data_IF_462969635084
#
_entry.id   IF_462969635084
#
_cell.length_a   1.000
_cell.length_b   1.000
_cell.length_c   1.000
_cell.angle_alpha   90.00
_cell.angle_beta   90.00
_cell.angle_gamma   90.00
#
_symmetry.space_group_name_H-M   'P 1'
#
loop_
_entity.id
_entity.type
_entity.pdbx_description
1 polymer ?
#
# COMPACT_ATOMS: atom_id res chain seq x y z
N UNK A 1 -32.49 16.39 44.78
CA UNK A 1 -31.19 16.99 44.49
C UNK A 1 -30.06 15.99 43.60
N UNK A 2 -30.06 16.21 42.50
CA UNK A 2 -29.04 14.73 42.04
C UNK A 2 -27.90 15.07 42.09
N UNK A 3 -27.08 13.91 42.56
CA UNK A 3 -25.73 13.89 43.11
C UNK A 3 -24.30 13.79 41.77
N UNK A 4 -23.43 14.84 41.92
CA UNK A 4 -23.07 15.45 40.30
C UNK A 4 -21.50 14.57 39.84
N UNK A 5 -21.63 13.67 41.36
CA UNK A 5 -20.77 12.42 41.06
C UNK A 5 -20.77 11.41 39.90
N UNK A 6 -21.85 11.16 40.02
CA UNK A 6 -22.45 10.58 38.91
C UNK A 6 -22.46 10.21 37.31
N UNK A 7 -22.30 11.67 37.04
CA UNK A 7 -21.89 12.69 35.68
C UNK A 7 -20.06 11.82 35.30
N UNK A 8 -19.48 11.72 35.70
CA UNK A 8 -18.20 12.08 35.62
C UNK A 8 -17.72 11.03 35.70
N UNK A 9 -18.35 9.73 36.05
CA UNK A 9 -17.78 8.38 35.96
C UNK A 9 -18.44 7.35 34.64
N UNK A 10 -19.84 8.37 33.81
CA UNK A 10 -19.75 7.91 32.69
C UNK A 10 -19.10 8.41 31.41
N UNK A 11 -18.63 9.73 32.06
CA UNK A 11 -18.10 10.06 30.97
C UNK A 11 -16.79 10.04 30.35
N UNK A 12 -15.77 9.30 31.34
CA UNK A 12 -14.47 8.95 31.11
C UNK A 12 -14.30 7.59 30.18
N UNK A 13 -15.33 6.69 30.28
CA UNK A 13 -14.91 5.30 29.53
C UNK A 13 -15.15 5.80 28.30
N UNK A 14 -16.61 6.20 28.04
CA UNK A 14 -17.14 7.39 26.33
C UNK A 14 -16.13 7.40 25.47
N UNK A 15 -15.75 8.65 26.34
CA UNK A 15 -14.22 9.62 25.72
C UNK A 15 -13.21 8.94 25.33
N UNK A 16 -12.82 7.48 25.82
CA UNK A 16 -11.95 6.77 26.19
C UNK A 16 -11.70 5.82 24.49
N UNK A 17 -13.15 5.29 24.24
CA UNK A 17 -13.47 4.23 23.70
C UNK A 17 -13.53 5.14 22.13
N UNK A 18 -14.28 6.68 22.14
CA UNK A 18 -14.22 7.27 21.31
C UNK A 18 -12.66 7.67 20.77
N UNK A 19 -11.51 7.95 21.57
CA UNK A 19 -10.63 8.22 20.99
C UNK A 19 -9.78 6.67 20.47
N UNK A 20 -10.08 5.24 21.21
CA UNK A 20 -9.68 4.55 20.29
C UNK A 20 -10.03 3.97 19.18
N UNK A 21 -11.28 4.02 18.55
CA UNK A 21 -12.06 4.11 17.72
C UNK A 21 -11.64 5.23 16.43
N UNK A 22 -11.08 6.50 16.70
CA UNK A 22 -10.51 7.44 15.71
C UNK A 22 -9.20 7.15 15.18
N UNK A 23 -8.22 6.50 16.02
CA UNK A 23 -6.77 5.99 16.02
C UNK A 23 -6.17 5.08 15.27
N UNK A 24 -7.68 3.90 15.10
CA UNK A 24 -6.78 2.85 14.46
C UNK A 24 -7.40 2.62 12.76
N UNK A 25 -8.15 4.18 12.32
CA UNK A 25 -8.51 3.97 10.65
C UNK A 25 -6.92 4.29 10.30
N UNK A 26 -5.92 4.63 10.33
CA UNK A 26 -4.71 4.63 9.21
C UNK A 26 -4.45 3.64 8.56
N UNK A 27 -5.28 3.47 7.51
CA UNK A 27 -5.05 2.63 6.04
C UNK A 27 -3.87 2.90 5.27
N UNK A 28 -2.75 2.65 5.65
CA UNK A 28 -1.45 3.05 4.48
C UNK A 28 -1.79 2.03 3.45
N UNK A 29 -2.31 3.16 2.26
CA UNK A 29 -2.53 2.31 0.65
C UNK A 29 -1.24 2.90 0.05
N UNK A 30 -1.07 1.61 -0.92
CA UNK A 30 -0.46 2.11 -1.68
C UNK A 30 -0.61 1.32 -3.04
N UNK A 31 -0.57 2.53 -4.12
CA UNK A 31 -1.12 1.94 -5.92
C UNK A 31 -0.71 2.53 -6.39
N UNK A 32 -0.37 1.73 -7.61
CA UNK A 32 0.74 1.94 -8.60
C UNK A 32 -0.36 1.65 -9.98
N UNK A 33 -0.10 2.04 -11.13
CA UNK A 33 -0.51 1.69 -12.55
C UNK A 33 0.57 2.20 -13.18
N UNK A 34 0.84 1.11 -14.00
CA UNK A 34 1.77 1.45 -15.11
C UNK A 34 1.27 0.79 -16.75
N UNK A 35 1.52 1.92 -17.33
CA UNK A 35 0.47 1.77 -19.10
C UNK A 35 1.72 1.30 -19.96
N UNK A 36 3.05 1.36 -19.40
CA UNK A 36 3.94 1.15 -20.55
C UNK A 36 5.22 1.33 -19.45
N UNK A 37 6.25 0.12 -19.99
CA UNK A 37 7.38 0.12 -19.13
C UNK A 37 8.46 0.33 -20.69
N UNK A 38 9.31 1.89 -20.47
CA UNK A 38 10.20 2.42 -21.08
C UNK A 38 11.23 2.61 -20.10
N UNK A 39 12.53 3.07 -20.61
CA UNK A 39 13.93 2.54 -20.26
C UNK A 39 14.38 4.20 -19.28
N UNK A 40 13.31 4.66 -19.16
CA UNK A 40 13.01 6.26 -18.43
C UNK A 40 12.57 5.86 -17.22
N UNK A 41 11.72 4.83 -16.46
CA UNK A 41 11.49 4.45 -15.31
C UNK A 41 12.37 3.88 -14.32
N UNK A 42 12.54 5.28 -13.81
CA UNK A 42 13.65 5.91 -12.75
C UNK A 42 12.47 4.56 -11.23
N UNK A 43 11.56 4.17 -11.22
CA UNK A 43 10.88 3.64 -10.38
C UNK A 43 11.08 2.10 -10.22
N UNK A 44 11.40 1.33 -11.27
CA UNK A 44 11.34 0.24 -11.29
C UNK A 44 12.94 0.16 -11.56
N UNK A 45 13.03 -0.88 -10.16
CA UNK A 45 14.43 -1.98 -10.25
C UNK A 45 14.07 -3.12 -11.38
N UNK A 46 14.92 -3.06 -12.33
CA UNK A 46 14.99 -4.74 -13.09
C UNK A 46 16.08 -5.25 -12.70
N UNK A 47 16.08 -6.78 -12.29
CA UNK A 47 16.95 -7.76 -11.99
C UNK A 47 16.96 -9.09 -12.56
N UNK A 48 18.14 -9.42 -12.85
CA UNK A 48 18.63 -10.83 -13.77
C UNK A 48 18.41 -10.30 -15.22
N UNK A 49 17.67 -10.99 -15.94
CA UNK A 49 16.91 -11.14 -17.24
C UNK A 49 16.09 -10.23 -17.92
N UNK A 50 15.61 -9.50 -16.24
CA UNK A 50 14.15 -8.67 -16.85
C UNK A 50 14.75 -7.04 -17.21
N UNK A 51 14.11 -6.50 -17.84
CA UNK A 51 14.13 -5.47 -18.85
C UNK A 51 12.78 -5.17 -20.10
N UNK A 52 13.04 -3.94 -20.00
CA UNK A 52 11.90 -2.75 -20.59
C UNK A 52 11.94 -3.54 -22.03
N UNK A 53 10.73 -3.82 -23.42
CA UNK A 53 11.31 -4.08 -24.36
C UNK A 53 9.99 -3.10 -25.23
N UNK A 54 10.21 -2.27 -25.76
CA UNK A 54 9.36 -1.46 -26.29
C UNK A 54 8.25 -0.56 -25.75
N UNK A 55 6.90 -1.16 -25.14
CA UNK A 55 6.35 -0.61 -24.28
C UNK A 55 5.96 -1.72 -23.16
N UNK A 56 6.46 -3.14 -23.04
CA UNK A 56 6.63 -4.19 -22.34
C UNK A 56 7.34 -4.42 -21.67
N UNK A 57 7.23 -5.28 -20.48
CA UNK A 57 8.18 -5.74 -19.88
C UNK A 57 8.75 -7.26 -20.20
N UNK A 58 10.01 -7.36 -20.04
CA UNK A 58 10.61 -8.98 -20.69
C UNK A 58 11.00 -9.41 -19.50
N UNK A 59 10.67 -10.60 -18.86
CA UNK A 59 11.02 -11.07 -17.41
C UNK A 59 12.27 -11.97 -17.82
N UNK A 60 12.42 -12.54 -18.72
CA UNK A 60 13.41 -13.75 -19.44
C UNK A 60 13.79 -13.68 -20.84
N UNK A 61 14.83 -13.80 -21.24
CA UNK A 61 15.31 -14.20 -22.03
C UNK A 61 15.11 -15.01 -23.33
N UNK A 62 14.59 -14.07 -24.31
CA UNK A 62 13.86 -15.49 -25.53
C UNK A 62 15.32 -16.27 -26.09
N UNK A 63 14.96 -17.05 -25.72
CA UNK A 63 15.73 -18.50 -26.49
C UNK A 63 15.08 -18.54 -27.38
N UNK A 64 15.50 -18.42 -28.18
CA UNK A 64 14.90 -19.34 -29.72
C UNK A 64 15.66 -20.47 -29.06
N UNK A 65 14.77 -21.79 -29.44
CA UNK A 65 14.89 -22.91 -29.64
C UNK A 65 15.32 -23.17 -30.71
N UNK A 66 16.98 -23.31 -31.35
CA UNK A 66 17.84 -23.37 -32.06
C UNK A 66 17.58 -24.78 -31.97
N UNK A 67 17.07 -25.93 -32.94
CA UNK A 67 16.64 -27.18 -32.91
C UNK A 67 17.80 -27.66 -33.83
N UNK A 68 19.00 -27.56 -33.44
CA UNK A 68 20.11 -28.28 -33.69
C UNK A 68 20.12 -29.86 -33.60
#
# INVERSE_FOLDING_TARGET
>A
MGSPISLFRLLIPTTAVLILVTVTAASDSISFSFSSFNKSLHRIKFEGDARPSGSFIQLTNHQYWILT
#
